data_IF_090087727939
#
_entry.id   IF_090087727939
#
_cell.length_a   1.000
_cell.length_b   1.000
_cell.length_c   1.000
_cell.angle_alpha   90.00
_cell.angle_beta   90.00
_cell.angle_gamma   90.00
#
_symmetry.space_group_name_H-M   'P 1'
#
loop_
_entity.id
_entity.type
_entity.pdbx_description
1 polymer ?
#
# COMPACT_ATOMS: atom_id res chain seq x y z
N UNK A 1 10.20 45.29 61.41
CA UNK A 1 9.86 45.85 59.80
C UNK A 1 11.09 45.33 59.29
N UNK A 2 10.94 44.25 58.31
CA UNK A 2 12.26 44.20 57.27
C UNK A 2 11.88 44.80 56.11
N UNK A 3 12.70 45.75 55.53
CA UNK A 3 12.82 47.09 54.57
C UNK A 3 12.33 45.51 53.40
N UNK A 4 10.91 45.94 52.32
CA UNK A 4 10.73 45.46 51.62
C UNK A 4 11.60 45.41 50.06
N UNK A 5 12.01 46.62 49.76
CA UNK A 5 13.10 47.06 49.08
C UNK A 5 14.07 45.81 48.60
N UNK A 6 14.44 45.11 49.46
CA UNK A 6 15.59 43.88 48.79
C UNK A 6 15.13 42.97 48.27
N UNK A 7 13.48 41.93 47.79
CA UNK A 7 13.61 41.15 47.20
C UNK A 7 13.04 41.65 45.59
N UNK A 8 12.96 43.11 45.24
CA UNK A 8 12.84 43.07 44.16
C UNK A 8 14.20 43.72 42.97
N UNK A 9 14.90 43.68 43.53
CA UNK A 9 16.48 44.24 43.13
C UNK A 9 17.06 42.77 42.59
N UNK A 10 16.61 41.62 43.13
CA UNK A 10 16.72 40.47 43.28
C UNK A 10 16.12 39.66 41.61
N UNK A 11 15.17 40.07 41.51
CA UNK A 11 13.80 39.63 40.35
C UNK A 11 13.90 39.68 39.17
N UNK A 12 14.90 41.25 39.09
CA UNK A 12 15.30 41.79 37.65
C UNK A 12 16.49 40.75 36.85
N UNK A 13 17.35 40.29 37.92
CA UNK A 13 18.49 39.94 37.41
C UNK A 13 18.01 38.01 36.71
N UNK A 14 16.79 37.18 37.18
CA UNK A 14 16.22 36.18 36.90
C UNK A 14 15.29 36.26 35.51
N UNK A 15 14.88 37.82 35.12
CA UNK A 15 14.31 38.05 34.31
C UNK A 15 14.79 37.61 32.68
N UNK A 16 16.11 37.51 32.38
CA UNK A 16 16.73 37.28 30.97
C UNK A 16 17.00 36.15 31.25
N UNK A 17 17.59 35.36 32.12
CA UNK A 17 17.51 34.18 31.98
C UNK A 17 16.35 33.19 31.41
N UNK A 18 15.19 33.58 32.29
CA UNK A 18 13.90 33.01 31.89
C UNK A 18 13.20 33.23 30.35
N UNK A 19 13.94 34.53 29.88
CA UNK A 19 13.50 34.82 28.85
C UNK A 19 14.19 34.24 27.54
N UNK A 20 15.41 33.84 27.92
CA UNK A 20 16.37 33.03 26.97
C UNK A 20 16.06 31.90 26.86
N UNK A 21 15.58 31.11 28.35
CA UNK A 21 14.96 29.60 28.24
C UNK A 21 13.49 29.54 27.65
N UNK A 22 13.03 30.55 27.77
CA UNK A 22 11.40 30.62 26.92
C UNK A 22 11.59 30.39 25.39
N UNK A 23 12.85 31.41 24.80
CA UNK A 23 13.31 31.31 23.67
C UNK A 23 13.58 29.98 22.98
N UNK A 24 14.41 29.85 23.56
CA UNK A 24 15.23 28.26 23.03
C UNK A 24 14.19 27.11 23.49
N UNK A 25 13.26 27.24 24.37
CA UNK A 25 12.10 26.37 24.20
C UNK A 25 11.27 26.17 23.08
N UNK A 26 11.19 28.06 22.76
CA UNK A 26 10.05 28.27 21.87
C UNK A 26 11.02 28.24 20.28
N UNK A 27 12.03 28.12 20.40
CA UNK A 27 12.92 28.10 18.99
C UNK A 27 12.79 26.35 18.76
N UNK A 28 12.60 25.61 20.06
CA UNK A 28 13.15 23.61 19.73
C UNK A 28 11.26 23.26 18.88
N UNK A 29 10.52 24.33 19.39
CA UNK A 29 8.99 23.34 19.57
C UNK A 29 8.89 23.77 17.77
N UNK A 30 9.39 25.42 17.28
CA UNK A 30 9.18 25.80 16.06
C UNK A 30 9.62 24.85 14.95
N UNK A 31 11.26 24.47 15.85
CA UNK A 31 12.29 23.58 14.56
C UNK A 31 11.35 21.81 14.45
N UNK A 32 10.36 21.77 14.97
CA UNK A 32 9.73 20.76 15.74
C UNK A 32 8.53 20.62 14.38
N UNK A 33 7.82 21.78 14.51
CA UNK A 33 6.70 22.17 13.97
C UNK A 33 6.88 22.01 12.37
N UNK A 34 7.78 22.43 12.32
CA UNK A 34 8.53 22.81 10.92
C UNK A 34 9.13 22.27 9.94
N UNK A 35 9.35 20.61 11.05
CA UNK A 35 9.71 19.36 10.29
C UNK A 35 8.86 18.70 9.80
N UNK A 36 7.49 18.79 11.44
CA UNK A 36 6.17 18.00 11.44
C UNK A 36 5.47 18.57 9.42
N UNK A 37 5.34 19.82 9.76
CA UNK A 37 4.62 20.38 8.32
C UNK A 37 5.30 19.89 7.24
N UNK A 38 6.33 19.59 6.93
CA UNK A 38 6.79 18.80 5.91
C UNK A 38 6.65 17.69 5.48
N UNK A 39 6.63 16.91 6.58
CA UNK A 39 6.12 15.64 6.56
C UNK A 39 4.26 15.19 6.34
N UNK A 40 3.98 16.39 6.62
CA UNK A 40 1.75 16.56 6.55
C UNK A 40 1.98 16.98 5.25
N UNK A 41 2.76 17.89 4.43
CA UNK A 41 2.57 18.84 3.52
C UNK A 41 2.97 17.51 2.06
N UNK A 42 4.21 16.40 2.33
CA UNK A 42 4.50 16.31 2.05
C UNK A 42 3.47 14.77 1.46
N UNK A 43 2.86 14.01 2.84
CA UNK A 43 1.67 13.22 2.66
C UNK A 43 0.65 13.67 1.96
N UNK A 44 0.09 15.16 2.06
CA UNK A 44 -0.92 15.85 1.84
C UNK A 44 -0.62 15.81 -0.17
N UNK A 45 0.10 15.67 -0.19
CA UNK A 45 0.72 15.70 -2.08
C UNK A 45 0.72 14.59 -2.42
N UNK A 46 0.97 13.52 -1.81
CA UNK A 46 0.96 11.65 -1.99
C UNK A 46 -0.39 11.22 -2.14
N UNK A 47 -0.71 11.98 -0.78
CA UNK A 47 -2.73 11.53 -1.04
C UNK A 47 -3.92 12.39 -2.37
N UNK A 48 -3.16 13.30 -2.70
CA UNK A 48 -3.69 14.11 -4.08
C UNK A 48 -3.53 13.20 -5.08
N UNK A 49 -2.24 12.64 -5.16
CA UNK A 49 -1.76 11.98 -6.40
C UNK A 49 -2.09 10.29 -5.78
N UNK A 50 -3.02 9.74 -5.05
CA UNK A 50 -3.48 8.49 -4.59
C UNK A 50 -4.58 8.11 -5.55
N UNK A 51 -5.14 8.89 -6.35
CA UNK A 51 -6.24 8.23 -7.37
C UNK A 51 -5.59 7.94 -8.26
N UNK A 52 -4.38 7.77 -9.13
CA UNK A 52 -3.52 7.93 -10.38
C UNK A 52 -2.70 6.58 -10.05
N UNK A 53 -1.67 7.03 -8.63
CA UNK A 53 -0.81 6.27 -8.51
C UNK A 53 -0.49 4.84 -8.46
N UNK A 54 -0.04 4.31 -9.02
CA UNK A 54 0.29 2.75 -9.24
C UNK A 54 0.90 2.26 -7.36
N UNK A 55 1.27 3.43 -7.37
CA UNK A 55 2.35 3.12 -5.80
C UNK A 55 2.37 4.55 -4.81
N UNK A 56 1.71 4.25 -4.00
CA UNK A 56 1.54 5.37 -2.52
C UNK A 56 2.64 4.73 -1.87
N UNK A 57 3.60 6.16 -1.07
CA UNK A 57 4.31 5.90 0.18
C UNK A 57 3.79 6.69 1.01
N UNK A 58 3.35 5.79 2.04
CA UNK A 58 3.41 6.72 3.32
C UNK A 58 4.55 7.14 4.18
N UNK A 59 5.09 7.92 4.97
CA UNK A 59 6.00 8.23 5.96
C UNK A 59 4.96 9.22 7.08
N UNK A 60 4.58 8.10 8.19
CA UNK A 60 3.76 8.09 9.34
C UNK A 60 4.77 8.10 10.54
N UNK A 61 4.19 8.91 11.81
CA UNK A 61 4.66 8.70 12.78
C UNK A 61 4.50 7.51 13.59
N UNK A 62 4.76 7.06 14.48
CA UNK A 62 4.28 5.79 15.37
C UNK A 62 2.59 5.51 15.82
N UNK A 63 2.48 7.00 16.53
CA UNK A 63 0.83 7.24 16.66
C UNK A 63 -0.16 6.93 15.53
N UNK A 64 0.46 8.08 14.31
CA UNK A 64 -0.21 7.92 13.07
C UNK A 64 -0.88 6.82 12.42
N UNK A 65 0.41 6.04 12.60
CA UNK A 65 0.54 4.70 12.14
C UNK A 65 -0.79 3.85 12.46
N UNK A 66 -0.88 3.69 13.91
CA UNK A 66 -2.30 2.77 14.46
C UNK A 66 -3.40 3.79 13.75
N UNK A 67 -3.87 4.96 13.90
CA UNK A 67 -4.84 5.64 13.31
C UNK A 67 -5.01 5.58 11.60
N UNK A 68 -4.06 5.33 10.55
CA UNK A 68 -3.76 5.06 9.09
C UNK A 68 -4.00 3.63 9.16
N UNK A 69 -3.70 2.94 9.86
CA UNK A 69 -3.89 0.85 9.94
C UNK A 69 -5.33 1.04 9.75
N UNK A 70 -6.44 1.70 11.32
CA UNK A 70 -7.61 1.70 11.48
C UNK A 70 -8.46 1.55 10.51
N UNK A 71 -7.73 3.23 9.68
CA UNK A 71 -9.06 3.97 8.90
C UNK A 71 -8.57 3.25 7.93
N UNK A 72 -8.29 2.96 7.09
CA UNK A 72 -7.58 3.30 5.78
C UNK A 72 -7.12 1.88 5.07
N UNK A 73 -7.03 0.74 6.28
CA UNK A 73 -7.15 -0.73 6.28
C UNK A 73 -7.45 -1.43 7.13
N UNK A 74 -8.68 -1.24 7.28
CA UNK A 74 -8.75 -2.36 7.92
C UNK A 74 -8.69 -3.83 8.62
N UNK A 75 -8.86 -4.28 7.15
CA UNK A 75 -8.43 -5.97 7.16
C UNK A 75 -7.03 -5.95 7.71
N UNK A 76 -6.36 -5.44 7.63
CA UNK A 76 -4.58 -5.48 7.82
C UNK A 76 -4.99 -5.64 9.82
N UNK A 77 -5.74 -4.67 10.19
CA UNK A 77 -5.82 -4.46 11.69
C UNK A 77 -6.17 -6.53 12.85
N UNK A 78 -7.12 -6.24 11.50
CA UNK A 78 -7.40 -7.92 12.19
C UNK A 78 -6.85 -8.75 11.79
N UNK A 79 -6.06 -9.17 10.64
CA UNK A 79 -4.74 -10.12 10.69
C UNK A 79 -4.17 -9.90 11.47
N UNK A 80 -3.41 -8.57 12.34
CA UNK A 80 -2.07 -7.90 12.79
C UNK A 80 -2.39 -8.94 14.24
N UNK A 81 -4.19 -8.52 14.60
CA UNK A 81 -4.73 -8.76 15.76
C UNK A 81 -4.64 -10.33 15.98
N UNK A 82 -5.30 -11.38 15.01
CA UNK A 82 -5.17 -12.51 14.81
C UNK A 82 -4.33 -12.84 14.93
N UNK A 83 -3.02 -12.56 14.44
CA UNK A 83 -1.48 -12.75 14.42
C UNK A 83 -0.34 -12.72 15.85
N UNK A 84 -1.04 -11.64 16.66
CA UNK A 84 -0.90 -11.05 18.28
C UNK A 84 0.31 -10.48 17.86
N UNK A 85 0.31 -9.55 16.83
CA UNK A 85 1.02 -8.69 16.24
C UNK A 85 0.81 -7.53 16.57
N UNK A 86 1.68 -6.96 17.26
CA UNK A 86 1.51 -5.54 18.48
C UNK A 86 1.70 -4.48 17.27
N UNK A 87 0.68 -3.47 17.12
CA UNK A 87 1.32 -2.33 15.75
C UNK A 87 2.17 -1.69 16.27
N UNK A 88 3.00 -1.45 17.42
CA UNK A 88 4.02 -0.74 17.60
C UNK A 88 5.02 -1.46 17.63
N UNK A 89 5.27 -2.77 17.06
CA UNK A 89 6.70 -3.35 16.92
C UNK A 89 6.47 -3.20 15.32
N UNK A 90 5.46 -3.28 14.35
CA UNK A 90 5.57 -3.10 13.16
C UNK A 90 6.57 -1.89 12.78
N UNK A 91 7.62 -1.72 12.12
CA UNK A 91 8.47 -0.62 11.04
C UNK A 91 7.64 -0.28 10.06
N UNK A 92 7.40 -1.47 8.89
CA UNK A 92 7.01 -1.39 7.40
C UNK A 92 5.90 -2.36 7.45
N UNK A 93 4.69 -1.40 6.35
CA UNK A 93 3.62 -1.96 6.02
C UNK A 93 4.24 -2.16 4.54
N UNK A 94 3.89 -3.28 4.04
CA UNK A 94 3.67 -3.29 2.10
C UNK A 94 2.22 -3.70 2.02
N UNK A 95 1.46 -3.21 1.51
CA UNK A 95 0.04 -3.45 1.08
C UNK A 95 -0.26 -3.77 -0.46
N UNK A 96 -0.01 -4.83 -1.00
CA UNK A 96 -0.48 -4.59 -2.74
C UNK A 96 -1.79 -5.40 -2.67
N UNK A 97 -2.50 -4.39 -3.90
CA UNK A 97 -4.03 -4.98 -4.31
C UNK A 97 -3.60 -5.58 -5.76
N UNK A 98 -3.59 -6.49 -6.12
CA UNK A 98 -3.95 -6.67 -7.14
C UNK A 98 -5.16 -7.01 -7.96
N UNK A 99 -5.62 -7.00 -9.21
CA UNK A 99 -6.74 -6.80 -10.23
C UNK A 99 -6.08 -7.66 -11.26
N UNK A 100 -7.01 -8.71 -11.38
CA UNK A 100 -6.79 -9.59 -12.90
C UNK A 100 -7.91 -9.53 -13.65
N UNK A 101 -7.59 -9.03 -14.89
CA UNK A 101 -9.20 -9.72 -15.85
C UNK A 101 -8.27 -10.38 -16.76
N UNK A 102 -9.10 -11.64 -17.28
CA UNK A 102 -8.60 -12.32 -17.87
C UNK A 102 -9.91 -12.25 -19.06
N UNK A 103 -9.37 -11.52 -20.38
CA UNK A 103 -10.50 -11.34 -21.63
C UNK A 103 -10.02 -12.48 -22.91
N UNK A 104 -9.40 -13.48 -22.64
CA UNK A 104 -9.16 -14.31 -23.31
C UNK A 104 -10.79 -15.22 -23.31
N UNK A 105 -11.12 -15.77 -24.56
CA UNK A 105 -12.18 -16.45 -24.95
C UNK A 105 -12.30 -17.52 -25.56
N UNK A 106 -12.30 -18.80 -24.42
CA UNK A 106 -12.08 -20.14 -24.76
C UNK A 106 -13.62 -20.89 -24.93
N UNK A 107 -13.34 -22.11 -25.79
CA UNK A 107 -14.87 -22.75 -25.70
C UNK A 107 -14.54 -24.37 -26.04
N UNK A 108 -14.80 -25.16 -25.09
CA UNK A 108 -15.09 -26.25 -24.78
C UNK A 108 -15.85 -27.15 -26.02
N UNK A 109 -16.10 -27.97 -26.53
CA UNK A 109 -16.77 -28.88 -26.93
C UNK A 109 -17.19 -29.86 -26.17
N UNK A 110 -19.23 -29.13 -26.27
CA UNK A 110 -20.28 -30.39 -25.56
C UNK A 110 -20.54 -31.02 -26.56
N UNK A 111 -20.70 -30.89 -27.56
CA UNK A 111 -20.89 -31.95 -28.34
C UNK A 111 -21.64 -33.52 -27.48
N UNK A 112 -20.85 -34.32 -26.77
CA UNK A 112 -20.65 -35.05 -26.39
C UNK A 112 -22.44 -34.79 -25.12
N UNK A 113 -22.11 -33.96 -24.68
CA UNK A 113 -23.29 -33.44 -23.41
C UNK A 113 -24.60 -33.31 -23.73
N UNK A 114 -24.52 -32.70 -25.13
CA UNK A 114 -25.62 -32.51 -26.11
C UNK A 114 -26.20 -33.58 -26.33
N UNK A 115 -25.51 -34.96 -26.94
CA UNK A 115 -25.98 -36.00 -27.26
C UNK A 115 -26.62 -37.05 -25.87
N UNK A 116 -25.85 -36.91 -24.95
CA UNK A 116 -26.41 -37.43 -23.46
C UNK A 116 -28.01 -37.12 -23.28
N UNK A 117 -27.77 -35.67 -23.39
CA UNK A 117 -29.19 -35.14 -22.69
C UNK A 117 -30.23 -35.95 -24.00
N UNK A 118 -30.28 -35.69 -25.07
CA UNK A 118 -30.61 -35.64 -25.83
C UNK A 118 -31.85 -37.33 -26.17
N UNK A 119 -30.28 -38.53 -25.32
CA UNK A 119 -30.70 -39.53 -25.45
C UNK A 119 -31.24 -39.89 -23.98
N UNK A 120 -31.14 -38.56 -23.08
CA UNK A 120 -31.84 -39.33 -21.41
C UNK A 120 -30.95 -40.17 -21.02
N UNK A 121 -29.47 -40.09 -21.46
CA UNK A 121 -28.48 -40.99 -20.65
C UNK A 121 -27.63 -40.58 -19.80
N UNK A 122 -26.95 -41.09 -19.60
CA UNK A 122 -25.74 -40.77 -18.25
C UNK A 122 -24.59 -40.33 -19.17
N UNK A 123 -23.85 -39.40 -19.05
CA UNK A 123 -22.28 -39.58 -19.75
C UNK A 123 -21.63 -40.50 -19.46
N UNK A 124 -21.03 -41.56 -20.10
CA UNK A 124 -20.34 -42.44 -19.66
C UNK A 124 -18.83 -42.17 -19.10
N UNK A 125 -18.82 -41.21 -19.86
CA UNK A 125 -17.45 -40.40 -18.81
C UNK A 125 -17.64 -38.57 -18.94
N UNK A 126 -16.87 -38.19 -17.82
CA UNK A 126 -16.83 -36.91 -17.30
C UNK A 126 -15.76 -36.29 -18.93
N UNK A 127 -16.36 -35.28 -19.27
CA UNK A 127 -15.66 -34.22 -20.06
C UNK A 127 -14.61 -33.50 -19.53
N UNK A 128 -13.23 -33.38 -19.52
CA UNK A 128 -12.48 -32.48 -19.07
C UNK A 128 -12.31 -31.00 -19.63
N UNK A 129 -11.89 -30.04 -18.91
CA UNK A 129 -11.64 -29.22 -19.46
C UNK A 129 -10.41 -28.61 -18.67
N UNK A 130 -9.69 -27.36 -19.68
CA UNK A 130 -8.72 -27.11 -19.01
C UNK A 130 -8.41 -25.58 -19.38
N UNK A 131 -9.01 -24.68 -18.91
CA UNK A 131 -8.57 -22.89 -18.77
C UNK A 131 -7.25 -22.64 -18.13
N UNK A 132 -6.26 -22.28 -19.40
CA UNK A 132 -4.75 -22.27 -19.09
C UNK A 132 -4.50 -20.56 -19.41
N UNK A 133 -4.88 -19.89 -18.86
CA UNK A 133 -4.00 -18.26 -18.92
C UNK A 133 -2.71 -18.54 -18.42
N UNK A 134 -2.14 -16.87 -18.52
CA UNK A 134 -0.99 -16.89 -18.40
C UNK A 134 -0.40 -16.32 -16.70
N UNK A 135 -1.93 -16.64 -15.83
CA UNK A 135 -1.49 -16.13 -14.72
C UNK A 135 -2.71 -17.02 -13.35
N UNK A 136 -4.04 -17.60 -14.79
CA UNK A 136 -5.07 -18.59 -13.79
C UNK A 136 -5.28 -20.10 -14.97
N UNK A 137 -5.14 -20.61 -13.66
CA UNK A 137 -5.21 -22.38 -14.55
C UNK A 137 -6.37 -22.51 -13.89
N UNK A 138 -7.35 -23.01 -14.35
CA UNK A 138 -8.80 -23.56 -14.12
C UNK A 138 -8.61 -24.89 -14.53
N UNK A 139 -8.31 -26.23 -14.01
CA UNK A 139 -8.77 -27.43 -14.08
C UNK A 139 -10.52 -28.03 -13.52
N UNK A 140 -11.30 -28.75 -14.57
CA UNK A 140 -11.97 -29.47 -13.74
C UNK A 140 -12.53 -30.56 -15.04
N UNK A 141 -14.38 -30.85 -14.77
CA UNK A 141 -14.98 -31.61 -15.98
C UNK A 141 -16.25 -31.57 -15.82
N UNK A 142 -16.91 -31.42 -16.78
CA UNK A 142 -18.37 -31.33 -16.94
C UNK A 142 -18.85 -32.74 -16.94
N UNK A 143 -20.01 -33.34 -16.01
CA UNK A 143 -20.44 -34.48 -16.02
C UNK A 143 -22.38 -34.36 -15.92
N UNK A 144 -23.05 -35.51 -16.27
CA UNK A 144 -24.25 -35.87 -16.67
C UNK A 144 -24.69 -36.48 -15.67
N UNK A 145 -25.03 -36.91 -15.16
CA UNK A 145 -26.03 -37.84 -14.50
C UNK A 145 -27.18 -38.47 -14.75
N UNK A 146 -27.95 -38.09 -15.98
CA UNK A 146 -29.06 -37.89 -16.66
C UNK A 146 -30.30 -37.09 -16.32
N UNK A 147 -29.77 -36.69 -15.01
CA UNK A 147 -30.99 -35.15 -14.23
C UNK A 147 -30.12 -34.36 -14.54
N UNK A 148 -28.99 -34.32 -14.22
CA UNK A 148 -27.95 -32.93 -13.71
C UNK A 148 -27.17 -32.73 -14.57
N UNK A 149 -26.63 -31.99 -14.84
CA UNK A 149 -25.85 -31.19 -15.64
C UNK A 149 -24.57 -30.58 -14.66
N UNK A 150 -23.55 -30.95 -14.43
CA UNK A 150 -22.51 -30.53 -12.83
C UNK A 150 -21.18 -29.87 -13.73
N UNK A 151 -20.54 -28.80 -13.59
CA UNK A 151 -19.31 -28.27 -13.80
C UNK A 151 -18.84 -28.47 -12.37
N UNK A 152 -17.81 -29.70 -12.45
CA UNK A 152 -16.93 -29.31 -11.40
C UNK A 152 -15.72 -29.04 -11.51
N UNK A 153 -15.17 -27.59 -10.48
CA UNK A 153 -13.66 -27.17 -10.46
C UNK A 153 -12.74 -27.97 -9.75
N UNK A 154 -12.21 -28.63 -9.73
CA UNK A 154 -10.97 -29.81 -9.66
C UNK A 154 -9.41 -29.37 -9.07
N UNK A 155 -9.46 -27.94 -9.79
CA UNK A 155 -7.97 -27.26 -10.17
C UNK A 155 -8.18 -25.95 -10.35
N UNK A 156 -7.38 -25.06 -9.24
CA UNK A 156 -7.48 -23.68 -9.26
C UNK A 156 -6.23 -23.37 -8.76
N UNK A 157 -5.47 -22.54 -10.24
CA UNK A 157 -4.13 -22.26 -9.56
C UNK A 157 -3.73 -20.76 -10.08
N UNK A 158 -3.30 -20.10 -8.99
CA UNK A 158 -3.20 -18.24 -9.31
C UNK A 158 -1.54 -18.56 -9.29
N UNK A 159 -0.91 -17.70 -10.67
CA UNK A 159 0.62 -17.63 -10.67
C UNK A 159 0.94 -16.49 -10.81
N UNK A 160 1.31 -15.36 -9.98
CA UNK A 160 1.78 -13.96 -10.29
C UNK A 160 3.18 -13.97 -9.63
N UNK A 161 3.47 -13.16 -10.32
CA UNK A 161 5.64 -12.48 -10.02
C UNK A 161 4.99 -10.97 -9.84
N UNK A 162 5.40 -10.13 -8.78
CA UNK A 162 5.31 -8.81 -8.16
C UNK A 162 6.49 -8.73 -7.53
N UNK A 163 7.36 -7.81 -8.04
CA UNK A 163 8.37 -7.20 -7.97
C UNK A 163 8.63 -5.99 -7.44
N UNK A 164 8.82 -5.44 -6.31
CA UNK A 164 8.52 -4.44 -5.89
C UNK A 164 9.98 -4.05 -5.46
N UNK A 165 10.38 -2.79 -6.42
CA UNK A 165 11.83 -2.25 -6.50
C UNK A 165 11.95 -0.82 -6.15
N UNK A 166 12.86 -0.52 -4.95
CA UNK A 166 13.12 0.87 -4.02
C UNK A 166 14.42 1.67 -5.06
N UNK A 167 14.51 2.39 -5.36
CA UNK A 167 15.33 2.80 -6.33
C UNK A 167 15.41 4.61 -6.09
N UNK A 168 16.60 4.96 -6.08
CA UNK A 168 16.88 6.40 -6.06
C UNK A 168 16.89 7.19 -7.47
N UNK A 169 15.78 8.20 -7.91
CA UNK A 169 16.28 8.87 -9.11
C UNK A 169 15.70 10.40 -8.52
N UNK A 170 16.69 10.92 -9.84
CA UNK A 170 16.99 12.54 -9.68
C UNK A 170 15.95 12.96 -10.43
N UNK A 171 15.20 14.22 -9.63
CA UNK A 171 14.10 14.49 -10.58
C UNK A 171 14.62 15.21 -11.93
N UNK A 172 13.79 15.46 -12.69
CA UNK A 172 14.25 15.93 -13.93
C UNK A 172 13.91 17.45 -14.27
N UNK A 173 15.19 18.64 -14.38
CA UNK A 173 14.91 19.59 -14.33
C UNK A 173 15.47 19.97 -15.79
N UNK A 174 14.82 21.26 -16.19
CA UNK A 174 15.26 21.98 -17.70
C UNK A 174 16.28 22.96 -17.41
N UNK A 175 17.52 23.36 -17.96
CA UNK A 175 18.52 24.17 -18.19
C UNK A 175 17.86 25.20 -19.09
N UNK A 176 17.15 26.67 -18.61
CA UNK A 176 16.85 27.28 -20.01
C UNK A 176 16.32 27.22 -21.16
N UNK A 177 14.96 26.10 -20.56
CA UNK A 177 14.07 25.97 -21.76
C UNK A 177 14.63 24.88 -22.79
N UNK A 178 16.23 24.15 -23.10
CA UNK A 178 16.76 23.53 -23.56
C UNK A 178 16.96 22.36 -23.17
N UNK A 179 16.96 21.11 -23.23
CA UNK A 179 16.92 19.84 -22.78
C UNK A 179 16.90 19.13 -21.43
N UNK A 180 15.86 18.23 -20.85
CA UNK A 180 15.79 18.17 -19.78
C UNK A 180 16.56 16.69 -19.49
N UNK A 181 17.27 17.43 -18.25
CA UNK A 181 18.25 16.95 -18.00
C UNK A 181 18.00 16.15 -16.35
N UNK A 182 18.48 15.18 -15.97
CA UNK A 182 18.60 14.51 -14.79
C UNK A 182 19.65 15.06 -13.52
N UNK A 183 21.05 15.48 -14.39
CA UNK A 183 22.31 16.28 -13.89
C UNK A 183 21.91 16.75 -12.91
N UNK A 184 22.20 16.70 -11.48
CA UNK A 184 22.10 17.74 -10.40
C UNK A 184 20.63 18.04 -9.75
N UNK A 185 19.60 16.98 -10.28
CA UNK A 185 18.48 17.08 -9.62
C UNK A 185 18.82 16.74 -8.10
N UNK A 186 17.51 17.09 -7.67
CA UNK A 186 17.22 16.18 -6.23
C UNK A 186 16.67 14.67 -6.11
N UNK A 187 17.66 14.14 -5.28
CA UNK A 187 17.36 12.56 -5.01
C UNK A 187 16.15 12.34 -4.41
N UNK A 188 15.66 11.57 -5.22
CA UNK A 188 13.92 11.56 -5.12
C UNK A 188 13.66 10.14 -4.56
N UNK A 189 13.07 9.60 -3.97
CA UNK A 189 13.20 7.64 -3.50
C UNK A 189 11.61 7.76 -4.34
N UNK A 190 12.10 6.76 -5.06
CA UNK A 190 11.31 6.05 -6.04
C UNK A 190 10.45 4.10 -5.62
N UNK A 191 9.49 3.94 -5.81
CA UNK A 191 9.53 2.57 -5.86
C UNK A 191 8.21 2.43 -7.15
N UNK A 192 8.70 1.63 -7.89
CA UNK A 192 8.79 0.63 -9.13
C UNK A 192 8.44 -0.85 -8.91
N UNK A 193 7.20 -0.90 -9.31
CA UNK A 193 6.31 -2.40 -9.39
C UNK A 193 6.39 -3.00 -10.88
N UNK A 194 6.67 -4.69 -10.83
CA UNK A 194 7.02 -5.01 -12.05
C UNK A 194 5.73 -5.90 -11.69
N UNK A 195 5.08 -6.39 -12.57
CA UNK A 195 3.86 -7.38 -12.29
C UNK A 195 3.82 -8.50 -13.44
N UNK A 196 4.05 -9.46 -13.34
CA UNK A 196 3.45 -10.75 -14.23
C UNK A 196 2.46 -10.34 -14.99
N UNK A 197 1.07 -9.97 -13.95
CA UNK A 197 -0.16 -10.63 -14.02
C UNK A 197 -0.74 -9.36 -13.53
N UNK A 198 -1.77 -8.61 -14.26
CA UNK A 198 -2.54 -7.03 -14.07
C UNK A 198 -2.05 -6.33 -13.30
N UNK A 199 -2.72 -5.72 -13.48
CA UNK A 199 -2.45 -4.19 -12.38
C UNK A 199 -2.17 -4.34 -11.42
N UNK A 200 -1.38 -3.89 -10.59
CA UNK A 200 -0.66 -3.89 -8.63
C UNK A 200 -0.71 -2.54 -8.54
N UNK A 201 -1.84 -2.48 -7.36
CA UNK A 201 -1.34 -1.15 -6.41
C UNK A 201 -0.47 -1.28 -5.57
N UNK A 202 0.48 -0.70 -5.21
CA UNK A 202 1.28 -0.93 -3.87
C UNK A 202 1.37 -0.15 -3.08
N UNK A 203 1.14 0.04 -1.73
CA UNK A 203 1.41 1.03 -0.68
C UNK A 203 1.97 0.74 0.13
N UNK A 204 3.32 1.42 0.03
CA UNK A 204 4.18 1.38 1.49
C UNK A 204 3.73 2.20 2.54
N UNK A 205 4.00 1.44 3.62
CA UNK A 205 3.61 2.91 5.15
C UNK A 205 4.70 2.03 5.70
N UNK A 206 5.90 3.36 5.63
CA UNK A 206 6.94 3.34 6.43
C UNK A 206 7.01 4.25 7.78
N UNK A 207 6.89 3.87 9.03
CA UNK A 207 6.69 4.52 10.50
C UNK A 207 8.27 5.18 10.54
N UNK A 208 8.26 6.38 10.77
CA UNK A 208 9.35 7.01 11.27
C UNK A 208 9.81 6.84 12.60
N UNK A 209 10.50 6.18 13.04
CA UNK A 209 11.42 6.67 14.26
C UNK A 209 12.16 7.63 14.40
N UNK A 210 11.76 7.81 16.01
CA UNK A 210 12.16 9.11 16.78
C UNK A 210 13.58 9.12 17.20
#
# INVERSE_FOLDING_TARGET
>A
MVPFKSIISGIGRFLPVAAALAIAVLFTLWVREKNENKVIRDNFRAALAEDSALVTNYRVLSREFNDLIKVKFPALQEKLDSANIRAKRVERVVVQQIYYRDTTSRAVDLTPVVDAIQRGVKLPDSIPFTDIGPCLIIGGYVDYDGRRLTINITDRQFTSINEVVGHWRRRQWKILGLIPTRLFGRKEAVITVFNSCGESKTTVIEKLDK
#
